data_IF_483652992789
#
_entry.id   IF_483652992789
#
_cell.length_a   1.000
_cell.length_b   1.000
_cell.length_c   1.000
_cell.angle_alpha   90.00
_cell.angle_beta   90.00
_cell.angle_gamma   90.00
#
_symmetry.space_group_name_H-M   'P 1'
#
loop_
_entity.id
_entity.type
_entity.pdbx_description
1 polymer ?
#
# COMPACT_ATOMS: atom_id res chain seq x y z
N UNK A 1 6.46 0.08 -18.37
CA UNK A 1 4.89 0.25 -18.57
C UNK A 1 5.22 2.01 -18.17
N UNK A 2 4.97 3.13 -18.64
CA UNK A 2 5.13 4.37 -18.44
C UNK A 2 3.87 4.97 -17.47
N UNK A 3 4.19 5.86 -16.54
CA UNK A 3 3.26 6.36 -16.10
C UNK A 3 2.15 5.61 -14.71
N UNK A 4 2.71 4.18 -14.78
CA UNK A 4 2.08 3.38 -13.41
C UNK A 4 2.64 3.59 -11.87
N UNK A 5 4.01 4.14 -11.77
CA UNK A 5 3.83 5.21 -10.50
C UNK A 5 2.82 6.43 -10.18
N UNK A 6 2.66 7.13 -11.14
CA UNK A 6 1.68 8.38 -11.24
C UNK A 6 0.21 8.20 -10.75
N UNK A 7 -0.28 6.51 -11.15
CA UNK A 7 -1.28 6.27 -10.98
C UNK A 7 -2.14 5.43 -9.92
N UNK A 8 -0.77 4.97 -8.65
CA UNK A 8 -0.74 4.34 -7.92
C UNK A 8 -0.28 4.83 -6.73
N UNK A 9 -0.87 5.91 -6.16
CA UNK A 9 0.10 7.42 -5.07
C UNK A 9 -0.33 6.30 -3.99
N UNK A 10 -0.85 5.29 -3.54
CA UNK A 10 -0.70 4.71 -2.08
C UNK A 10 -1.44 3.37 -3.04
N UNK A 11 -1.54 2.43 -1.68
CA UNK A 11 -2.22 1.24 -1.53
C UNK A 11 -2.47 0.94 0.09
N UNK A 12 -4.00 0.59 0.37
CA UNK A 12 -4.02 0.04 1.34
C UNK A 12 -4.51 -1.48 1.92
N UNK A 13 -4.05 -2.10 2.92
CA UNK A 13 -4.44 -3.88 3.17
C UNK A 13 -4.52 -4.26 4.63
N UNK A 14 -5.33 -4.52 4.49
CA UNK A 14 -5.83 -5.33 5.96
C UNK A 14 -4.88 -6.46 6.02
N UNK A 15 -3.72 -6.20 7.08
CA UNK A 15 -3.10 -7.39 7.14
C UNK A 15 -3.18 -7.85 9.29
N UNK A 16 -3.13 -9.19 9.33
CA UNK A 16 -2.93 -10.03 10.22
C UNK A 16 -1.32 -9.42 10.92
N UNK A 17 -1.37 -8.92 12.19
CA UNK A 17 -0.39 -9.06 13.04
C UNK A 17 -0.19 -9.59 14.83
N UNK A 18 0.64 -10.09 15.13
CA UNK A 18 0.55 -10.07 16.03
C UNK A 18 -0.19 -9.69 17.42
N UNK A 19 -0.77 -8.53 17.40
CA UNK A 19 -1.62 -7.96 18.16
C UNK A 19 -2.62 -7.46 17.88
N UNK A 20 -3.27 -8.42 16.26
CA UNK A 20 -4.65 -8.17 15.74
C UNK A 20 -4.20 -7.49 14.21
N UNK A 21 -5.59 -7.44 13.40
CA UNK A 21 -5.14 -7.02 11.92
C UNK A 21 -5.47 -4.98 12.47
N UNK A 22 -4.76 -5.05 11.17
CA UNK A 22 -4.54 -3.58 10.76
C UNK A 22 -4.61 -3.25 9.10
N UNK A 23 -5.18 -2.03 9.03
CA UNK A 23 -5.43 -1.41 8.28
C UNK A 23 -3.63 -1.01 8.11
N UNK A 24 -2.88 -1.18 6.36
CA UNK A 24 -1.75 -0.77 6.65
C UNK A 24 -1.96 0.51 5.14
N UNK A 25 -1.22 1.54 5.49
CA UNK A 25 -1.12 2.27 4.13
C UNK A 25 0.05 2.76 3.85
N UNK A 26 0.39 2.08 2.66
CA UNK A 26 1.30 2.32 1.74
C UNK A 26 1.93 3.49 1.07
N UNK A 27 2.68 4.59 1.01
CA UNK A 27 2.40 6.13 0.13
C UNK A 27 3.83 5.72 -0.55
N UNK A 28 3.30 5.85 -2.39
CA UNK A 28 4.52 5.65 -3.26
C UNK A 28 4.72 4.33 -3.16
N UNK A 29 3.80 3.08 -3.47
CA UNK A 29 4.34 1.63 -3.33
C UNK A 29 5.28 1.12 -4.50
N UNK A 30 5.06 1.95 -5.83
CA UNK A 30 6.05 1.75 -6.72
C UNK A 30 6.92 3.07 -7.02
N UNK A 31 8.28 2.79 -6.80
CA UNK A 31 9.46 3.63 -7.70
C UNK A 31 9.34 4.12 -8.64
#
# INVERSE_FOLDING_TARGET
>A
MEGVPEMIPEVQIEATFPDGTKLVTVHHPIP
#
